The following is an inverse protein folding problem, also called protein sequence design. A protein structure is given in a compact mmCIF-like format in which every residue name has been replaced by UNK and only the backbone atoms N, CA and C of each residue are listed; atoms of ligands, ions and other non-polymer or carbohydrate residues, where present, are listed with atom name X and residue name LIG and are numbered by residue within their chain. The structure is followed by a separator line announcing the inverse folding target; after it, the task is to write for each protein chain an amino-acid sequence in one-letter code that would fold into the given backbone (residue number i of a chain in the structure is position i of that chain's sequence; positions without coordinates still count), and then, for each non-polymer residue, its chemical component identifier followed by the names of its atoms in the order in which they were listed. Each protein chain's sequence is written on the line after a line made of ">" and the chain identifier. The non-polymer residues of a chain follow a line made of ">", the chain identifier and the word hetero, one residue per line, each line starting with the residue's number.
data_IF_014223720534
#
_entry.id   IF_014223720534
#
_cell.length_a   1.000
_cell.length_b   1.000
_cell.length_c   1.000
_cell.angle_alpha   90.00
_cell.angle_beta   90.00
_cell.angle_gamma   90.00
#
_symmetry.space_group_name_H-M   'P 1'
#
loop_
_entity.id
_entity.type
_entity.pdbx_description
1 polymer ?
#
# COMPACT_ATOMS: atom_id res chain seq x y z
N UNK A 1 -26.84 4.76 10.35
CA UNK A 1 -26.17 4.46 9.72
C UNK A 1 -24.95 4.84 9.89
N UNK A 2 -23.97 4.04 10.11
CA UNK A 2 -22.70 4.74 10.61
C UNK A 2 -22.07 4.60 9.46
N UNK A 3 -21.07 5.22 9.28
CA UNK A 3 -20.08 5.06 8.27
C UNK A 3 -19.08 3.99 8.22
N UNK A 4 -18.64 3.79 7.03
CA UNK A 4 -17.35 2.57 7.26
C UNK A 4 -16.13 3.55 8.00
N UNK A 5 -15.15 2.62 8.63
CA UNK A 5 -14.61 3.59 9.22
C UNK A 5 -12.84 2.42 9.55
N UNK A 6 -11.84 3.58 9.46
CA UNK A 6 -10.26 3.34 9.30
C UNK A 6 -9.60 3.12 10.47
N UNK A 7 -9.28 2.12 11.35
CA UNK A 7 -8.69 1.77 12.15
C UNK A 7 -7.69 1.99 12.24
N UNK A 8 -6.56 1.22 11.47
CA UNK A 8 -5.77 1.20 11.20
C UNK A 8 -4.87 0.69 10.18
N UNK A 9 -3.63 0.76 9.79
CA UNK A 9 -3.11 0.20 8.59
C UNK A 9 -1.52 -0.37 8.66
N UNK A 10 -1.03 -0.78 7.51
CA UNK A 10 0.32 -1.19 7.17
C UNK A 10 0.51 -0.42 5.49
N UNK A 11 1.70 0.22 5.71
CA UNK A 11 2.09 0.90 4.53
C UNK A 11 3.52 -0.16 4.18
N UNK A 12 3.61 -0.74 3.05
CA UNK A 12 4.65 -1.80 2.62
C UNK A 12 5.92 -0.39 2.02
N UNK A 13 7.06 -0.75 2.03
CA UNK A 13 7.91 0.21 1.29
C UNK A 13 8.51 -1.26 0.40
N UNK A 14 8.94 -1.25 -0.45
CA UNK A 14 10.16 -1.81 -1.73
C UNK A 14 11.45 -1.32 -1.84
N UNK A 15 12.43 -1.53 -1.21
CA UNK A 15 13.71 -1.01 -1.80
C UNK A 15 14.46 -2.01 -2.78
N UNK A 16 15.18 -1.81 -4.04
CA UNK A 16 15.96 -2.76 -4.47
C UNK A 16 17.79 -2.42 -3.88
N UNK A 17 18.15 -2.69 -3.01
CA UNK A 17 19.61 -2.52 -3.15
C UNK A 17 20.74 -3.55 -3.77
N UNK A 18 21.63 -3.09 -4.94
CA UNK A 18 22.24 -3.96 -5.25
C UNK A 18 23.26 -4.88 -4.43
N UNK A 19 23.23 -4.98 -3.14
CA UNK A 19 24.21 -5.66 -2.44
C UNK A 19 22.93 -6.55 -1.41
N UNK A 20 22.30 -6.00 -1.16
CA UNK A 20 21.05 -6.82 -0.39
C UNK A 20 20.01 -7.35 -0.68
N UNK A 21 19.97 -7.08 -2.05
CA UNK A 21 18.65 -7.24 -3.04
C UNK A 21 17.40 -6.76 -2.67
N UNK A 22 16.03 -7.20 -2.61
CA UNK A 22 15.02 -6.90 -2.36
C UNK A 22 14.74 -6.38 -0.57
N UNK A 23 14.68 -5.81 -0.37
CA UNK A 23 14.05 -5.32 0.90
C UNK A 23 12.84 -4.97 1.43
N UNK A 24 12.35 -5.40 2.62
CA UNK A 24 11.11 -4.61 2.53
C UNK A 24 10.78 -4.07 3.78
N UNK A 25 9.99 -2.67 3.97
CA UNK A 25 9.81 -2.06 5.58
C UNK A 25 8.26 -1.91 5.51
N UNK A 26 8.14 -2.21 6.76
CA UNK A 26 6.68 -1.99 7.28
C UNK A 26 6.58 -0.92 8.24
N UNK A 27 5.64 0.04 7.72
CA UNK A 27 5.22 1.04 7.86
C UNK A 27 3.73 1.72 8.95
N UNK A 28 3.35 1.32 10.23
CA UNK A 28 2.21 1.05 10.24
C UNK A 28 1.59 2.52 10.20
N UNK A 29 0.43 2.84 10.59
CA UNK A 29 -0.42 4.13 10.21
C UNK A 29 -1.75 3.94 11.23
N UNK A 30 -2.24 5.15 11.51
CA UNK A 30 -3.73 5.13 12.31
C UNK A 30 -4.75 5.60 12.44
N UNK A 31 -4.50 6.91 10.98
CA UNK A 31 -5.31 7.52 10.43
C UNK A 31 -4.96 7.27 8.72
N UNK A 32 -5.45 8.03 7.54
CA UNK A 32 -5.71 8.64 6.55
C UNK A 32 -4.56 9.49 6.14
N UNK A 33 -4.47 10.38 7.37
CA UNK A 33 -3.57 11.79 7.32
C UNK A 33 -2.23 11.13 7.40
N UNK A 34 -2.05 10.70 7.83
CA UNK A 34 -0.87 9.47 8.58
C UNK A 34 -0.71 8.95 7.17
N UNK A 35 -1.11 8.53 6.56
CA UNK A 35 -1.12 7.34 5.45
C UNK A 35 -1.00 8.67 4.08
N UNK A 36 -1.59 9.25 4.08
CA UNK A 36 -0.96 10.53 3.42
C UNK A 36 0.36 11.22 3.44
N UNK A 37 0.70 11.67 4.21
CA UNK A 37 1.93 12.25 4.77
C UNK A 37 3.13 11.22 4.87
N UNK A 38 3.32 10.00 5.30
CA UNK A 38 3.92 8.71 4.56
C UNK A 38 4.20 8.42 3.69
N UNK A 39 3.31 8.67 2.46
CA UNK A 39 3.10 8.50 1.02
C UNK A 39 3.94 9.91 0.29
N UNK A 40 3.92 11.08 1.21
CA UNK A 40 4.85 11.74 0.36
C UNK A 40 5.79 12.26 1.24
N UNK A 41 6.29 11.23 1.95
CA UNK A 41 7.34 11.79 3.11
C UNK A 41 8.59 10.80 2.61
N UNK A 42 8.15 9.66 1.21
CA UNK A 42 8.86 8.54 1.11
C UNK A 42 9.98 8.90 0.08
N UNK A 43 11.16 9.00 0.30
CA UNK A 43 12.10 9.70 0.10
C UNK A 43 12.84 8.83 -1.40
N UNK A 44 13.13 8.58 -2.83
CA UNK A 44 14.01 7.91 -3.40
C UNK A 44 15.15 7.36 -2.66
N UNK A 45 15.80 5.98 -2.84
CA UNK A 45 14.97 4.75 -3.40
C UNK A 45 13.60 4.01 -2.84
N UNK A 46 12.82 4.33 -1.81
CA UNK A 46 11.53 3.49 -1.52
C UNK A 46 10.31 3.93 -2.36
N UNK A 47 9.94 2.48 -2.52
CA UNK A 47 8.92 2.36 -3.31
C UNK A 47 8.10 2.07 -2.75
N UNK A 48 6.44 2.40 -2.57
CA UNK A 48 5.17 1.83 -2.19
C UNK A 48 5.48 0.50 -2.60
N UNK A 49 5.07 -0.81 -2.13
CA UNK A 49 4.62 -1.72 -2.86
C UNK A 49 3.06 -1.95 -2.41
N UNK A 50 2.50 -1.84 -1.17
CA UNK A 50 0.71 -2.29 -0.78
C UNK A 50 0.64 -1.15 0.20
N UNK A 51 -0.45 -0.73 0.61
CA UNK A 51 -1.00 -0.43 1.66
C UNK A 51 -2.43 -1.22 2.01
N UNK A 52 -2.22 -1.83 3.30
CA UNK A 52 -3.19 -3.01 4.21
C UNK A 52 -3.85 -1.64 4.85
N UNK A 53 -5.47 -1.08 5.25
CA UNK A 53 -5.98 -0.71 5.44
C UNK A 53 -7.01 -1.55 6.10
N UNK A 54 -6.91 -1.34 7.46
CA UNK A 54 -8.23 -2.44 8.47
C UNK A 54 -8.79 -1.26 9.07
N UNK A 55 -10.62 -2.12 8.90
CA UNK A 55 -11.76 -1.06 9.62
C UNK A 55 -12.69 -1.90 9.87
N UNK A 56 -13.30 -1.23 9.95
CA UNK A 56 -15.30 -1.51 9.96
C UNK A 56 -15.97 -1.04 8.43
N UNK A 57 -16.79 -1.62 8.51
CA UNK A 57 -17.99 -1.56 7.53
C UNK A 57 -19.30 -0.70 8.25
N UNK A 58 -20.66 -0.92 7.07
CA UNK A 58 -21.87 -0.08 8.22
C UNK A 58 -22.35 -1.01 8.91
N UNK A 59 -22.05 -2.60 9.34
CA UNK A 59 -22.62 -3.28 10.04
C UNK A 59 -21.81 -3.80 11.48
N UNK A 60 -20.68 -2.58 11.50
CA UNK A 60 -19.83 -2.64 12.27
C UNK A 60 -18.72 -4.49 12.02
N UNK A 61 -18.86 -4.79 10.97
CA UNK A 61 -17.57 -6.16 10.54
C UNK A 61 -16.60 -5.81 10.31
N UNK A 62 -15.91 -6.44 10.39
CA UNK A 62 -14.06 -5.87 10.58
C UNK A 62 -14.05 -6.14 9.08
N UNK A 63 -13.13 -5.30 8.23
CA UNK A 63 -12.75 -5.42 6.47
C UNK A 63 -11.32 -5.16 6.48
N UNK A 64 -10.54 -6.06 5.86
CA UNK A 64 -9.03 -5.60 5.24
C UNK A 64 -9.22 -4.84 4.02
N UNK A 65 -8.77 -3.73 3.50
CA UNK A 65 -8.59 -3.28 2.03
C UNK A 65 -7.18 -3.63 1.49
N UNK A 66 -6.80 -4.23 0.21
CA UNK A 66 -5.07 -4.18 0.61
C UNK A 66 -4.82 -3.36 -1.29
N UNK A 67 -4.17 -2.26 -1.27
CA UNK A 67 -3.95 -1.83 -2.45
C UNK A 67 -2.89 -2.40 -2.70
N UNK A 68 -2.19 -2.38 -4.10
CA UNK A 68 -1.49 -2.89 -4.35
C UNK A 68 -0.80 -2.44 -5.61
N UNK A 69 0.15 -2.12 -6.14
CA UNK A 69 0.91 -1.27 -6.93
C UNK A 69 1.09 -2.53 -8.04
N UNK A 70 1.04 -2.65 -9.15
CA UNK A 70 1.49 -3.13 -10.21
C UNK A 70 1.34 -2.76 -11.75
N UNK A 71 2.70 -3.26 -12.14
CA UNK A 71 3.44 -2.02 -13.01
C UNK A 71 3.16 -3.73 -14.55
N UNK A 72 2.06 -3.65 -15.16
CA UNK A 72 1.74 -4.36 -16.28
C UNK A 72 2.23 -3.92 -17.42
N UNK A 73 3.49 -4.78 -17.99
CA UNK A 73 3.90 -4.21 -19.04
C UNK A 73 3.02 -5.44 -20.22
N UNK A 74 2.29 -4.51 -21.16
CA UNK A 74 1.56 -5.42 -22.13
C UNK A 74 2.42 -5.53 -23.77
N UNK A 75 2.72 -6.44 -23.50
CA UNK A 75 3.45 -6.77 -24.97
C UNK A 75 2.45 -6.91 -26.11
N UNK A 76 2.63 -5.49 -26.93
CA UNK A 76 1.73 -5.47 -28.41
C UNK A 76 1.82 -7.22 -28.96
N UNK A 77 0.63 -7.60 -29.52
CA UNK A 77 0.34 -8.57 -30.17
C UNK A 77 0.99 -8.35 -31.57
N UNK A 78 1.85 -9.58 -31.87
CA UNK A 78 2.45 -8.81 -33.52
C UNK A 78 1.04 -9.57 -34.21
N UNK A 79 0.85 -8.67 -35.35
CA UNK A 79 -0.63 -9.47 -35.85
C UNK A 79 0.13 -10.31 -36.79
N UNK A 80 -0.52 -11.25 -36.91
CA UNK A 80 0.00 -12.66 -38.54
C UNK A 80 -0.56 -12.18 -39.39
#
# INVERSE_FOLDING_TARGET
>A
MTASQVLSGILVFRQWDRARGLQETLQPFHTLDELYALCLAADAPDMIDRIVVQGLDTDEQPRTLTFVFQSITVSPKRPI
#
